data_IF_839401450633
#
_entry.id   IF_839401450633
#
_cell.length_a   1.000
_cell.length_b   1.000
_cell.length_c   1.000
_cell.angle_alpha   90.00
_cell.angle_beta   90.00
_cell.angle_gamma   90.00
#
_symmetry.space_group_name_H-M   'P 1'
#
loop_
_entity.id
_entity.type
_entity.pdbx_description
1 polymer ?
#
# COMPACT_ATOMS: atom_id res chain seq x y z
N UNK A 1 -8.98 -1.37 -12.80
CA UNK A 1 -7.74 -2.11 -13.28
C UNK A 1 -7.29 -2.23 -11.91
N UNK A 2 -7.47 -0.80 -11.16
CA UNK A 2 -6.43 -0.84 -9.77
C UNK A 2 -7.05 -1.10 -8.97
N UNK A 3 -8.37 -1.67 -8.95
CA UNK A 3 -9.23 -2.30 -7.91
C UNK A 3 -8.68 -4.08 -7.61
N UNK A 4 -8.22 -4.64 -9.10
CA UNK A 4 -7.62 -5.91 -9.01
C UNK A 4 -6.03 -6.27 -8.67
N UNK A 5 -5.34 -4.76 -9.10
CA UNK A 5 -3.87 -4.93 -8.64
C UNK A 5 -3.50 -4.90 -6.94
N UNK A 6 -4.40 -3.83 -6.60
CA UNK A 6 -4.70 -3.87 -4.54
C UNK A 6 -4.70 -5.71 -3.97
N UNK A 7 -5.05 -6.28 -4.63
CA UNK A 7 -5.57 -7.70 -3.80
C UNK A 7 -4.36 -8.37 -4.02
N UNK A 8 -2.96 -8.31 -5.29
CA UNK A 8 -1.89 -9.05 -6.02
C UNK A 8 -1.18 -8.27 -5.08
N UNK A 9 -0.99 -7.12 -4.35
CA UNK A 9 0.03 -6.47 -3.66
C UNK A 9 0.33 -6.80 -2.11
N UNK A 10 -1.04 -7.11 -2.11
CA UNK A 10 -1.33 -7.73 0.01
C UNK A 10 -0.68 -9.03 0.09
N UNK A 11 -0.47 -9.87 -1.30
CA UNK A 11 -0.25 -11.47 -1.26
C UNK A 11 1.72 -11.13 -1.70
N UNK A 12 2.10 -10.23 -1.73
CA UNK A 12 3.96 -9.92 -2.44
C UNK A 12 4.45 -10.05 -0.42
N UNK A 13 4.70 -11.53 0.15
CA UNK A 13 5.78 -11.14 1.11
C UNK A 13 6.96 -10.02 1.21
N UNK A 14 7.02 -8.67 2.17
CA UNK A 14 8.46 -8.10 1.94
C UNK A 14 7.96 -6.66 1.17
N UNK A 15 6.87 -6.62 0.31
CA UNK A 15 5.96 -5.20 -0.33
C UNK A 15 6.30 -3.79 0.58
N UNK A 16 5.90 -4.31 1.82
CA UNK A 16 5.84 -3.42 2.65
C UNK A 16 7.46 -2.41 3.35
N UNK A 17 8.49 -3.36 2.77
CA UNK A 17 10.08 -2.85 2.85
C UNK A 17 10.39 -1.90 2.17
N UNK A 18 9.57 -1.57 0.85
CA UNK A 18 9.91 -0.40 -0.35
C UNK A 18 9.76 0.78 0.29
N UNK A 19 7.95 1.40 0.84
CA UNK A 19 8.25 2.45 1.65
C UNK A 19 9.02 2.96 2.52
N UNK A 20 9.03 2.52 3.60
CA UNK A 20 10.06 2.27 4.53
C UNK A 20 11.82 2.68 4.12
N UNK A 21 12.05 2.11 3.39
CA UNK A 21 13.65 2.04 2.85
C UNK A 21 13.74 3.55 1.47
N UNK A 22 12.40 4.03 1.09
CA UNK A 22 12.58 5.22 0.31
C UNK A 22 12.33 5.88 1.21
N UNK A 23 11.55 6.22 2.40
CA UNK A 23 11.52 7.31 3.45
C UNK A 23 12.66 6.65 4.09
N UNK A 24 13.32 6.02 4.26
CA UNK A 24 14.95 6.34 4.95
C UNK A 24 15.62 7.06 4.27
N UNK A 25 15.93 7.11 2.70
CA UNK A 25 16.97 7.16 1.75
C UNK A 25 16.29 8.89 2.23
N UNK A 26 15.04 9.25 1.82
CA UNK A 26 14.84 10.98 1.58
C UNK A 26 15.02 11.49 3.21
N UNK A 27 14.58 10.96 4.57
CA UNK A 27 15.32 11.64 5.35
C UNK A 27 17.15 11.33 5.56
N UNK A 28 17.63 10.50 5.34
CA UNK A 28 18.74 10.55 5.32
C UNK A 28 19.60 12.03 4.50
N UNK A 29 18.59 12.10 3.51
CA UNK A 29 19.33 13.24 1.95
C UNK A 29 19.12 14.72 2.87
N UNK A 30 17.55 14.42 3.55
CA UNK A 30 17.55 16.21 4.06
C UNK A 30 18.25 16.07 5.18
N UNK A 31 18.50 15.71 5.90
CA UNK A 31 19.50 15.57 6.93
C UNK A 31 20.78 15.90 6.76
N UNK A 32 21.40 15.06 5.76
CA UNK A 32 22.62 15.87 5.23
C UNK A 32 22.17 17.20 4.86
N UNK A 33 21.32 17.54 4.03
CA UNK A 33 21.27 18.88 3.20
C UNK A 33 20.79 20.00 4.99
N UNK A 34 20.05 19.86 5.93
CA UNK A 34 20.17 20.28 7.13
C UNK A 34 21.45 20.81 7.51
N UNK A 35 22.07 19.52 7.85
CA UNK A 35 23.27 19.85 8.55
C UNK A 35 24.24 20.51 7.27
N UNK A 36 24.34 19.96 6.21
CA UNK A 36 25.09 21.11 5.54
C UNK A 36 25.09 22.64 5.48
N UNK A 37 23.87 23.43 5.66
CA UNK A 37 22.79 24.36 5.69
C UNK A 37 23.69 25.09 7.16
N UNK A 38 23.62 23.84 8.09
CA UNK A 38 23.98 24.88 9.74
C UNK A 38 25.38 24.76 9.38
N UNK A 39 25.82 23.61 9.04
CA UNK A 39 27.50 23.93 8.77
C UNK A 39 27.97 25.04 7.97
N UNK A 40 27.79 25.56 7.58
CA UNK A 40 28.11 26.55 6.20
C UNK A 40 28.72 27.90 6.99
N UNK A 41 29.43 28.02 6.34
CA UNK A 41 30.36 29.31 7.44
C UNK A 41 29.73 30.54 6.59
N UNK A 42 29.80 31.57 8.13
CA UNK A 42 29.14 32.64 7.86
C UNK A 42 29.95 33.78 6.80
N UNK A 43 30.99 34.06 6.68
CA UNK A 43 31.62 34.35 5.52
C UNK A 43 30.91 33.69 4.22
N UNK A 44 30.57 33.10 3.69
CA UNK A 44 30.11 32.69 2.58
C UNK A 44 28.68 32.94 2.22
N UNK A 45 27.81 32.87 3.46
CA UNK A 45 26.67 33.29 3.79
C UNK A 45 26.46 34.75 3.55
N UNK A 46 27.38 35.75 4.17
CA UNK A 46 27.46 37.11 3.98
C UNK A 46 28.21 37.54 3.04
N UNK A 47 28.81 36.61 1.85
CA UNK A 47 28.83 37.04 0.39
C UNK A 47 27.63 36.60 -0.29
N UNK A 48 26.72 35.92 0.22
CA UNK A 48 25.58 35.10 -0.73
C UNK A 48 24.93 36.90 -0.77
N UNK A 49 25.12 37.24 0.66
CA UNK A 49 23.49 38.13 1.32
C UNK A 49 24.15 39.72 0.68
N UNK A 50 25.53 39.61 0.27
CA UNK A 50 26.02 41.16 -0.16
C UNK A 50 25.93 40.53 -1.81
N UNK A 51 25.53 39.85 -2.07
CA UNK A 51 25.06 40.09 -3.98
C UNK A 51 23.95 40.80 -3.99
N UNK A 52 24.07 41.67 -5.07
CA UNK A 52 23.41 43.48 -4.88
C UNK A 52 21.76 43.07 -5.50
N UNK A 53 20.95 42.27 -4.46
CA UNK A 53 19.80 42.12 -4.93
C UNK A 53 18.74 43.55 -4.46
N UNK A 54 18.75 44.60 -5.46
CA UNK A 54 17.57 45.89 -6.06
C UNK A 54 17.96 46.99 -4.81
N UNK A 55 17.48 47.79 -6.03
CA UNK A 55 17.38 49.52 -5.81
C UNK A 55 17.20 49.57 -4.70
N UNK A 56 17.71 51.73 -4.41
CA UNK A 56 17.92 51.85 -2.73
C UNK A 56 16.24 52.37 -2.85
N UNK A 57 15.78 51.91 -1.96
CA UNK A 57 14.28 52.66 -1.24
C UNK A 57 13.92 51.98 0.12
N UNK A 58 13.67 50.54 0.09
CA UNK A 58 13.21 49.58 1.18
C UNK A 58 13.86 49.64 2.19
N UNK A 59 15.09 50.24 2.68
CA UNK A 59 15.41 49.89 3.96
C UNK A 59 14.99 50.33 5.09
N UNK A 60 14.40 51.30 4.90
CA UNK A 60 13.47 52.03 5.96
C UNK A 60 12.23 51.64 6.50
N UNK A 61 11.39 50.99 5.66
CA UNK A 61 10.00 49.78 5.83
C UNK A 61 10.28 48.84 7.10
N UNK A 62 11.71 48.40 6.64
CA UNK A 62 11.51 47.43 7.78
C UNK A 62 11.77 47.43 9.44
N UNK A 63 12.62 48.48 9.46
CA UNK A 63 13.20 49.25 11.32
C UNK A 63 11.30 49.49 12.00
N UNK A 64 10.48 50.12 10.81
CA UNK A 64 9.09 50.57 11.61
C UNK A 64 8.26 49.67 11.88
N UNK A 65 8.12 48.38 11.29
CA UNK A 65 7.30 47.02 11.45
C UNK A 65 8.26 46.57 12.38
N UNK A 66 8.98 46.19 12.76
CA UNK A 66 9.72 46.10 14.42
C UNK A 66 9.09 46.36 15.40
N UNK A 67 8.75 47.73 15.72
CA UNK A 67 8.36 48.38 17.02
C UNK A 67 6.94 48.15 17.89
N UNK A 68 6.00 47.82 16.94
CA UNK A 68 5.08 46.82 17.46
C UNK A 68 5.05 45.50 18.21
N UNK A 69 5.91 45.31 17.69
CA UNK A 69 6.95 43.63 18.86
C UNK A 69 6.90 43.89 19.76
N UNK A 70 7.26 45.41 20.34
CA UNK A 70 7.71 45.46 21.57
C UNK A 70 6.62 46.78 22.41
N UNK A 71 5.45 46.42 21.99
CA UNK A 71 4.28 46.22 23.06
C UNK A 71 4.78 47.95 23.35
N UNK A 72 4.84 49.37 22.72
CA UNK A 72 4.91 50.94 22.94
C UNK A 72 3.73 51.28 22.13
N UNK A 73 2.04 51.90 23.25
CA UNK A 73 1.54 52.28 22.64
C UNK A 73 1.09 53.80 23.19
N UNK A 74 1.08 54.34 22.18
CA UNK A 74 0.73 55.64 22.04
C UNK A 74 -0.34 56.04 21.47
N UNK A 75 -1.49 56.60 20.99
CA UNK A 75 -2.37 57.21 20.53
C UNK A 75 -3.04 58.64 19.48
N UNK A 76 -2.09 59.34 20.04
CA UNK A 76 -1.77 60.31 18.89
C UNK A 76 -1.00 60.58 18.04
N UNK A 77 -0.68 59.17 17.20
CA UNK A 77 -0.02 59.63 15.54
C UNK A 77 -1.49 58.74 14.66
N UNK A 78 -2.61 58.44 14.95
CA UNK A 78 -3.35 57.93 13.97
C UNK A 78 -4.23 58.98 13.26
N UNK A 79 -3.64 60.37 13.42
CA UNK A 79 -5.05 61.02 12.82
C UNK A 79 -4.34 61.68 11.60
N UNK A 80 -3.20 61.86 11.53
CA UNK A 80 -2.29 62.74 10.48
C UNK A 80 -1.82 61.56 9.10
N UNK A 81 -1.79 60.02 9.75
CA UNK A 81 -2.09 59.54 8.28
C UNK A 81 -3.26 58.78 7.56
N UNK A 82 -4.29 59.79 8.18
CA UNK A 82 -5.63 58.95 7.40
C UNK A 82 -5.77 60.22 6.01
N UNK A 83 -5.63 61.44 6.21
CA UNK A 83 -5.51 62.31 4.85
C UNK A 83 -5.33 61.78 3.79
N UNK A 84 -3.30 61.16 3.92
CA UNK A 84 -2.50 60.86 2.68
C UNK A 84 -2.98 59.69 2.43
N UNK A 85 -3.66 58.77 2.99
CA UNK A 85 -3.91 57.36 2.55
C UNK A 85 -5.32 57.23 1.90
N UNK A 86 -6.03 58.26 2.14
CA UNK A 86 -7.53 58.53 1.20
C UNK A 86 -7.25 58.57 -0.02
N UNK A 87 -6.11 59.29 -0.64
CA UNK A 87 -5.85 59.55 -1.94
C UNK A 87 -5.17 57.91 -3.31
N UNK A 88 -4.65 56.97 -1.99
CA UNK A 88 -4.00 55.99 -2.41
C UNK A 88 -5.01 54.90 -2.47
N UNK A 89 -5.97 55.07 -1.49
CA UNK A 89 -7.09 53.65 -1.02
C UNK A 89 -7.91 53.45 -2.12
N UNK A 90 -8.55 53.87 -3.24
CA UNK A 90 -9.36 53.48 -4.26
C UNK A 90 -8.59 52.47 -5.14
N UNK A 91 -7.25 52.40 -5.07
CA UNK A 91 -6.19 51.82 -6.46
C UNK A 91 -5.97 50.49 -6.28
N UNK A 92 -6.12 49.87 -5.21
CA UNK A 92 -4.71 48.86 -4.39
C UNK A 92 -5.29 48.50 -3.10
N UNK A 93 -6.51 48.15 -3.30
CA UNK A 93 -7.42 46.68 -2.31
C UNK A 93 -7.11 45.18 -3.07
N UNK A 94 -5.84 44.81 -2.95
CA UNK A 94 -5.58 43.64 -3.70
C UNK A 94 -4.47 43.15 -4.29
N UNK A 95 -3.41 43.28 -3.15
CA UNK A 95 -2.34 42.72 -3.16
C UNK A 95 -1.11 42.67 -2.00
N UNK A 96 -1.47 41.30 -1.41
CA UNK A 96 -1.02 40.64 -0.42
C UNK A 96 0.33 39.78 -1.24
N UNK A 97 1.29 40.02 -1.04
CA UNK A 97 2.44 39.69 -1.98
C UNK A 97 2.62 39.15 -3.30
N UNK A 98 1.79 40.50 -3.62
CA UNK A 98 2.13 40.53 -5.09
C UNK A 98 0.84 39.32 -5.99
N UNK A 99 0.06 38.68 -4.91
CA UNK A 99 -0.68 37.50 -5.31
C UNK A 99 -1.80 38.64 -5.26
N UNK A 100 -2.95 37.79 -5.96
CA UNK A 100 -4.65 38.10 -6.25
C UNK A 100 -4.96 37.17 -5.05
N UNK A 101 -6.44 38.18 -4.02
CA UNK A 101 -7.44 37.35 -2.95
C UNK A 101 -7.37 35.91 -2.85
N UNK A 102 -8.20 35.47 -4.66
CA UNK A 102 -8.40 33.98 -4.85
C UNK A 102 -7.52 33.27 -4.68
N UNK A 103 -6.29 33.74 -4.74
CA UNK A 103 -4.89 32.76 -4.70
C UNK A 103 -4.35 32.48 -3.15
N UNK A 104 -4.94 33.67 -2.60
CA UNK A 104 -4.58 33.23 -1.37
C UNK A 104 -5.37 32.53 -0.46
N UNK A 105 -6.61 32.89 -0.62
CA UNK A 105 -7.97 31.84 -0.39
C UNK A 105 -7.55 30.43 -0.35
N UNK A 106 -7.11 30.22 -1.81
CA UNK A 106 -6.54 28.88 -2.05
C UNK A 106 -5.70 27.78 -1.43
N UNK A 107 -4.62 28.82 -0.87
CA UNK A 107 -3.57 28.27 -0.41
C UNK A 107 -3.49 28.05 1.42
N UNK A 108 -4.62 29.31 2.17
CA UNK A 108 -5.12 29.42 3.34
C UNK A 108 -6.47 28.09 3.44
N UNK A 109 -7.07 27.50 2.42
CA UNK A 109 -8.36 26.31 2.28
C UNK A 109 -6.98 25.25 2.28
N UNK A 110 -6.07 25.05 0.78
CA UNK A 110 -5.44 23.84 1.11
C UNK A 110 -4.54 23.42 2.49
N UNK A 111 -3.84 24.64 3.15
CA UNK A 111 -2.86 24.24 4.07
C UNK A 111 -4.04 23.99 5.34
N UNK A 112 -5.60 24.20 5.60
CA UNK A 112 -6.14 24.28 6.16
C UNK A 112 -6.59 22.30 6.52
N UNK A 113 -6.91 21.87 4.93
CA UNK A 113 -6.86 20.49 4.76
C UNK A 113 -5.92 19.79 5.09
N UNK A 114 -4.12 20.24 4.80
CA UNK A 114 -3.83 19.56 4.74
C UNK A 114 -3.15 19.29 6.51
N UNK A 115 -3.42 20.41 7.11
CA UNK A 115 -3.44 20.40 8.95
C UNK A 115 -4.32 19.61 9.38
N UNK A 116 -5.63 19.34 8.78
CA UNK A 116 -6.75 18.39 9.34
C UNK A 116 -6.46 16.83 9.41
N UNK A 117 -5.58 17.04 7.81
CA UNK A 117 -5.43 15.40 7.10
C UNK A 117 -4.41 15.11 7.94
N UNK A 118 -3.22 15.59 8.73
CA UNK A 118 -2.17 15.50 9.21
C UNK A 118 -2.38 14.54 10.70
N UNK A 119 -3.73 15.85 11.75
CA UNK A 119 -4.35 15.20 12.48
C UNK A 119 -5.02 14.21 12.22
N UNK A 120 -6.09 13.90 11.54
CA UNK A 120 -6.83 12.62 11.53
C UNK A 120 -5.64 11.16 11.28
N UNK A 121 -4.60 11.53 10.55
CA UNK A 121 -3.53 10.09 10.37
C UNK A 121 -2.84 9.88 11.33
N UNK A 122 -2.58 11.31 12.15
CA UNK A 122 -1.84 10.63 13.67
C UNK A 122 -2.71 10.43 14.76
N UNK A 123 -3.58 11.01 14.63
CA UNK A 123 -5.48 9.90 15.75
C UNK A 123 -5.27 8.56 15.41
N UNK A 124 -5.13 8.40 14.18
CA UNK A 124 -5.05 7.02 13.80
C UNK A 124 -4.07 6.35 14.27
N UNK A 125 -3.00 6.21 14.11
CA UNK A 125 -1.76 5.92 14.55
C UNK A 125 -2.04 5.69 16.22
N UNK A 126 -2.22 7.30 16.80
CA UNK A 126 -1.92 6.94 18.37
C UNK A 126 -3.08 5.45 19.09
N UNK A 127 -4.12 5.78 18.52
CA UNK A 127 -5.23 5.04 18.90
C UNK A 127 -5.03 3.48 18.52
N UNK A 128 -4.11 3.35 17.25
CA UNK A 128 -3.63 2.20 17.48
C UNK A 128 -2.32 1.71 18.02
N UNK A 129 -1.46 2.80 18.53
CA UNK A 129 -0.20 2.81 19.51
C UNK A 129 -1.29 2.53 21.15
N UNK A 130 -2.20 2.96 20.96
CA UNK A 130 -2.87 2.68 22.70
C UNK A 130 -3.49 1.33 22.94
N UNK A 131 -4.00 0.96 21.98
CA UNK A 131 -4.59 -0.20 21.30
C UNK A 131 -3.61 -1.42 21.65
N UNK A 132 -2.51 -0.90 21.39
CA UNK A 132 -1.31 -2.22 20.93
C UNK A 132 -0.62 -2.18 22.59
N UNK A 133 -0.73 -0.65 23.11
CA UNK A 133 -0.46 -0.32 24.72
C UNK A 133 -0.96 -1.61 25.54
N UNK A 134 -2.33 -1.45 25.31
CA UNK A 134 -3.28 -1.98 26.26
C UNK A 134 -3.37 -3.93 26.27
N UNK A 135 -2.89 -4.33 24.67
CA UNK A 135 -3.11 -5.45 24.29
C UNK A 135 -1.37 -6.79 25.05
N UNK A 136 -1.07 -5.41 24.92
CA UNK A 136 0.42 -5.84 25.13
C UNK A 136 0.33 -6.30 26.66
N UNK A 137 0.00 -5.48 27.51
CA UNK A 137 0.24 -5.22 28.85
C UNK A 137 -1.05 -7.11 29.34
N UNK A 138 -1.84 -7.54 28.73
CA UNK A 138 -2.63 -8.90 28.66
C UNK A 138 -2.12 -10.24 28.50
N UNK A 139 -0.90 -10.09 27.44
CA UNK A 139 -1.13 -11.77 27.24
C UNK A 139 0.53 -11.86 26.81
N UNK A 140 1.55 -11.86 27.74
CA UNK A 140 2.96 -12.15 27.35
C UNK A 140 3.68 -13.71 27.26
N UNK A 141 2.67 -14.66 27.48
CA UNK A 141 2.97 -16.20 27.67
C UNK A 141 2.79 -16.90 26.48
N UNK A 142 1.75 -16.23 25.90
CA UNK A 142 1.01 -17.74 24.28
C UNK A 142 1.57 -17.28 23.23
N UNK A 143 2.47 -18.01 22.23
CA UNK A 143 2.96 -17.67 21.36
C UNK A 143 4.03 -17.02 20.95
N UNK A 144 5.11 -17.65 20.25
CA UNK A 144 6.44 -17.07 20.01
C UNK A 144 5.68 -16.62 18.77
N UNK A 145 5.33 -15.83 17.98
CA UNK A 145 5.18 -15.18 16.90
C UNK A 145 5.75 -13.90 17.23
N UNK A 146 7.10 -13.74 15.90
CA UNK A 146 7.70 -12.31 15.80
C UNK A 146 7.30 -11.14 16.37
N UNK A 147 7.46 -10.65 17.21
CA UNK A 147 6.50 -9.05 17.82
C UNK A 147 6.61 -8.06 17.06
N UNK A 148 7.54 -7.86 15.54
CA UNK A 148 8.38 -7.00 14.68
C UNK A 148 6.69 -7.46 13.81
N UNK A 149 6.05 -7.93 13.28
CA UNK A 149 5.31 -7.93 12.22
C UNK A 149 3.77 -6.96 12.07
N UNK A 150 3.57 -6.84 14.25
CA UNK A 150 2.02 -6.43 13.89
C UNK A 150 2.35 -5.02 14.21
N UNK A 151 3.85 -4.25 14.19
CA UNK A 151 3.88 -2.56 14.70
C UNK A 151 3.81 -2.05 13.12
N UNK A 152 3.56 -2.59 12.33
CA UNK A 152 4.03 -2.37 10.99
C UNK A 152 2.48 -2.70 9.93
N UNK A 153 1.50 -3.41 10.41
CA UNK A 153 0.71 -4.03 9.69
C UNK A 153 -0.72 -2.07 9.36
N UNK A 154 -0.41 -1.36 8.74
CA UNK A 154 -0.91 -0.40 8.29
C UNK A 154 -2.18 -0.69 7.95
N UNK A 155 -3.67 0.06 8.39
CA UNK A 155 -4.66 -0.28 8.14
C UNK A 155 -4.51 0.43 6.79
N UNK A 156 -5.59 -0.18 5.87
CA UNK A 156 -5.64 0.34 4.05
C UNK A 156 -5.93 1.71 4.51
N UNK A 157 -6.94 2.46 4.95
CA UNK A 157 -7.05 3.76 5.02
C UNK A 157 -5.69 4.62 5.27
N UNK A 158 -4.83 4.70 6.30
CA UNK A 158 -3.66 4.86 6.83
C UNK A 158 -2.69 4.71 5.42
N UNK A 159 -2.62 3.70 5.32
CA UNK A 159 -1.61 3.20 3.83
C UNK A 159 -2.31 4.59 2.77
N UNK A 160 -3.65 4.61 1.82
CA UNK A 160 -4.08 5.41 1.46
C UNK A 160 -3.63 6.72 1.50
N UNK A 161 -3.92 7.27 2.97
CA UNK A 161 -3.53 8.70 3.56
C UNK A 161 -2.61 8.76 3.30
N UNK A 162 -1.07 7.79 3.15
CA UNK A 162 -0.03 8.01 3.31
C UNK A 162 0.00 8.86 1.69
N UNK A 163 -0.18 7.73 1.07
CA UNK A 163 -0.01 7.75 -0.67
C UNK A 163 -0.48 8.93 -1.29
N UNK A 164 -1.72 9.79 -0.63
CA UNK A 164 -2.20 10.75 -1.23
C UNK A 164 -1.53 12.01 -0.50
N UNK A 165 -0.86 12.14 0.67
CA UNK A 165 -0.25 12.90 1.29
C UNK A 165 1.29 13.08 0.61
N UNK A 166 1.87 12.10 0.14
CA UNK A 166 3.46 11.97 -0.67
C UNK A 166 2.94 12.41 -2.01
N UNK A 167 2.07 12.16 -2.93
CA UNK A 167 1.87 12.65 -4.22
C UNK A 167 1.49 13.68 -4.14
N UNK A 168 0.64 14.46 -3.11
CA UNK A 168 0.36 15.95 -3.12
C UNK A 168 1.29 16.47 -2.72
N UNK A 169 2.95 16.52 -1.58
CA UNK A 169 3.83 16.84 -1.55
C UNK A 169 4.51 17.13 -2.22
N UNK A 170 4.68 15.72 -3.51
CA UNK A 170 5.37 15.84 -4.56
C UNK A 170 5.20 16.99 -5.62
N UNK A 171 3.70 17.18 -5.97
CA UNK A 171 3.11 18.35 -6.94
C UNK A 171 3.10 19.94 -6.14
N UNK A 172 2.97 20.01 -4.56
CA UNK A 172 3.43 21.05 -4.04
C UNK A 172 5.09 21.25 -4.30
N UNK A 173 6.23 20.19 -4.02
CA UNK A 173 7.62 21.26 -4.49
C UNK A 173 7.49 21.26 -6.38
N UNK A 174 6.81 20.36 -7.13
CA UNK A 174 7.04 20.68 -8.33
C UNK A 174 6.15 22.27 -8.97
N UNK A 175 5.33 22.62 -7.50
CA UNK A 175 4.82 24.00 -8.01
C UNK A 175 5.69 25.16 -7.68
N UNK A 176 6.67 24.72 -6.73
CA UNK A 176 7.62 25.72 -5.85
C UNK A 176 8.61 25.58 -6.92
N UNK A 177 9.24 24.42 -7.35
CA UNK A 177 10.34 24.53 -8.26
C UNK A 177 9.81 25.14 -9.43
N UNK A 178 8.71 25.05 -10.28
CA UNK A 178 7.83 25.79 -11.30
C UNK A 178 8.11 27.63 -10.76
N UNK A 179 7.76 27.74 -9.94
CA UNK A 179 7.74 29.13 -9.20
C UNK A 179 9.01 29.61 -8.94
N UNK A 180 10.17 28.39 -8.66
CA UNK A 180 11.30 29.55 -8.60
C UNK A 180 11.95 29.37 -10.13
N UNK A 181 11.31 28.25 -11.46
CA UNK A 181 11.97 28.85 -11.99
C UNK A 181 11.53 30.03 -13.38
N UNK A 182 10.37 30.31 -12.76
CA UNK A 182 9.70 31.49 -13.72
C UNK A 182 10.23 32.96 -12.85
N UNK A 183 10.63 32.57 -11.19
CA UNK A 183 11.16 33.87 -10.73
C UNK A 183 12.60 34.16 -11.27
N UNK A 184 13.33 32.32 -11.50
CA UNK A 184 14.96 32.71 -12.25
C UNK A 184 14.73 33.09 -13.63
N UNK A 185 14.02 32.99 -14.93
CA UNK A 185 13.81 33.43 -15.57
C UNK A 185 13.76 34.71 -16.08
N UNK A 186 12.71 35.41 -15.08
CA UNK A 186 12.85 36.74 -14.80
C UNK A 186 13.96 37.63 -14.09
N UNK A 187 14.72 36.44 -13.51
CA UNK A 187 15.92 37.55 -13.03
C UNK A 187 17.07 37.28 -13.92
N UNK A 188 16.88 36.72 -15.41
CA UNK A 188 18.14 36.20 -16.20
C UNK A 188 18.66 37.70 -16.85
N UNK A 189 19.35 38.42 -16.13
CA UNK A 189 19.74 39.86 -17.22
C UNK A 189 19.95 39.19 -18.62
N UNK A 190 18.72 39.81 -19.66
CA UNK A 190 18.99 39.56 -20.76
C UNK A 190 20.22 40.96 -20.84
N UNK A 191 21.03 40.58 -20.96
CA UNK A 191 22.46 40.85 -21.42
C UNK A 191 22.94 41.38 -22.92
N UNK A 192 22.55 42.54 -23.31
CA UNK A 192 23.23 42.93 -24.07
C UNK A 192 25.09 42.51 -24.93
N UNK A 193 24.75 42.07 -25.62
CA UNK A 193 25.78 40.98 -26.45
C UNK A 193 27.09 41.57 -26.03
N UNK A 194 27.84 42.03 -25.55
CA UNK A 194 29.17 42.88 -25.44
C UNK A 194 30.18 41.88 -24.56
N UNK A 195 29.61 42.12 -23.47
CA UNK A 195 30.52 41.23 -22.25
C UNK A 195 31.04 39.60 -21.84
N UNK A 196 30.79 39.03 -23.08
CA UNK A 196 31.10 37.67 -23.24
C UNK A 196 32.17 37.08 -23.80
N UNK A 197 33.36 37.76 -24.41
CA UNK A 197 34.59 37.49 -24.79
C UNK A 197 35.71 37.07 -24.07
N UNK A 198 36.24 38.29 -23.16
CA UNK A 198 37.07 38.01 -21.87
C UNK A 198 37.35 37.00 -20.88
N UNK A 199 35.86 36.68 -20.37
CA UNK A 199 35.25 35.84 -18.97
C UNK A 199 35.48 34.39 -19.55
N UNK A 200 35.55 34.07 -20.90
CA UNK A 200 35.60 32.76 -21.74
C UNK A 200 37.34 31.92 -21.30
N UNK A 201 38.21 32.17 -20.45
CA UNK A 201 39.18 31.61 -20.45
C UNK A 201 39.90 31.19 -18.99
N UNK A 202 38.76 31.24 -18.51
CA UNK A 202 39.16 30.57 -16.89
C UNK A 202 38.88 29.29 -16.32
N UNK A 203 39.29 28.19 -17.53
CA UNK A 203 38.83 26.80 -16.86
C UNK A 203 38.52 26.23 -15.52
N UNK A 204 37.75 26.84 -14.74
CA UNK A 204 37.17 25.97 -13.66
C UNK A 204 37.39 24.24 -14.12
N UNK A 205 38.53 24.03 -12.99
CA UNK A 205 38.93 22.50 -13.00
C UNK A 205 37.36 21.38 -13.27
N UNK A 206 37.38 20.90 -14.44
CA UNK A 206 36.40 20.04 -14.39
C UNK A 206 35.92 18.86 -13.29
N UNK A 207 34.59 19.08 -12.97
CA UNK A 207 33.87 18.29 -11.39
C UNK A 207 34.60 17.26 -11.95
N UNK A 208 34.40 15.92 -10.95
CA UNK A 208 35.14 14.57 -10.69
C UNK A 208 33.71 14.30 -11.77
N UNK A 209 32.76 14.35 -11.71
CA UNK A 209 31.22 14.06 -12.11
C UNK A 209 31.00 14.38 -13.39
N UNK A 210 31.67 15.66 -13.95
CA UNK A 210 31.64 16.19 -15.29
C UNK A 210 32.25 15.26 -16.12
N UNK A 211 33.71 14.84 -15.60
CA UNK A 211 34.91 13.77 -16.12
C UNK A 211 34.25 12.64 -16.33
N UNK A 212 33.44 11.90 -15.46
CA UNK A 212 32.94 10.46 -15.53
C UNK A 212 31.53 10.82 -16.55
N UNK A 213 30.55 11.86 -17.05
CA UNK A 213 29.95 12.20 -17.91
C UNK A 213 30.03 11.99 -19.08
N UNK A 214 31.27 12.77 -19.08
CA UNK A 214 31.82 12.81 -20.76
C UNK A 214 32.61 11.17 -21.15
N UNK A 215 32.70 10.76 -20.17
CA UNK A 215 33.73 9.11 -20.49
C UNK A 215 32.19 7.95 -20.31
N UNK A 216 30.99 8.45 -19.81
CA UNK A 216 30.42 7.55 -19.94
C UNK A 216 29.26 8.16 -21.30
N UNK A 217 29.22 9.31 -21.82
CA UNK A 217 28.35 9.88 -23.11
C UNK A 217 29.36 9.82 -24.44
N UNK A 218 30.45 10.00 -24.11
CA UNK A 218 31.48 10.29 -25.39
C UNK A 218 31.21 11.23 -26.12
N UNK A 219 30.16 12.26 -26.22
CA UNK A 219 30.04 13.55 -26.70
C UNK A 219 31.24 14.05 -27.56
N UNK A 220 30.74 14.26 -28.91
CA UNK A 220 32.62 15.74 -29.59
C UNK A 220 31.54 16.46 -29.28
N UNK A 221 32.64 18.04 -28.85
CA UNK A 221 32.35 19.08 -28.35
C UNK A 221 31.61 19.83 -29.93
N UNK A 222 30.80 20.81 -29.57
CA UNK A 222 30.25 21.80 -30.44
C UNK A 222 30.75 22.41 -31.86
N UNK A 223 32.18 22.96 -31.07
CA UNK A 223 32.91 23.14 -31.92
C UNK A 223 33.71 22.26 -33.30
N UNK A 224 33.57 20.92 -32.72
CA UNK A 224 33.85 19.64 -33.78
C UNK A 224 33.08 19.42 -34.37
N UNK A 225 31.40 19.31 -34.48
CA UNK A 225 30.15 18.88 -34.74
C UNK A 225 30.51 18.84 -36.37
N UNK A 226 30.98 20.06 -36.79
CA UNK A 226 31.23 20.80 -38.28
C UNK A 226 31.77 19.38 -39.24
N UNK A 227 33.05 18.75 -38.78
CA UNK A 227 33.35 17.83 -39.20
C UNK A 227 33.04 16.03 -39.37
N UNK A 228 32.36 16.57 -38.31
CA UNK A 228 31.07 14.92 -38.29
C UNK A 228 29.60 15.02 -38.94
N UNK A 229 29.36 16.32 -39.51
CA UNK A 229 27.99 16.15 -40.44
C UNK A 229 28.14 15.42 -41.66
N UNK A 230 26.88 14.71 -41.94
CA UNK A 230 27.38 14.06 -43.53
C UNK A 230 26.95 15.01 -44.18
N UNK A 231 27.45 14.24 -45.71
CA UNK A 231 27.28 14.86 -47.08
C UNK A 231 25.63 15.44 -47.47
N UNK A 232 24.99 14.51 -46.82
CA UNK A 232 23.28 14.84 -47.43
C UNK A 232 22.35 15.64 -46.14
N UNK A 233 21.76 16.33 -46.70
CA UNK A 233 20.77 16.75 -46.14
C UNK A 233 18.79 16.60 -46.72
N UNK A 234 18.10 16.04 -45.60
CA UNK A 234 17.04 15.90 -46.06
C UNK A 234 15.89 16.50 -45.47
N UNK A 235 15.31 17.67 -46.34
CA UNK A 235 14.20 18.85 -45.54
C UNK A 235 14.89 19.25 -44.92
N UNK A 236 16.17 19.99 -45.08
CA UNK A 236 16.94 20.99 -44.20
C UNK A 236 17.20 20.29 -42.86
N UNK A 237 17.30 18.98 -42.57
CA UNK A 237 17.89 18.28 -41.52
C UNK A 237 19.16 17.73 -41.76
N UNK A 238 20.22 17.88 -40.92
CA UNK A 238 21.59 16.81 -41.55
C UNK A 238 21.41 16.08 -40.23
N UNK A 239 22.33 15.08 -40.92
CA UNK A 239 22.61 13.80 -39.51
C UNK A 239 24.27 14.10 -39.36
N UNK A 240 24.33 13.85 -37.73
CA UNK A 240 25.69 13.75 -37.23
C UNK A 240 26.65 12.16 -37.10
N UNK A 241 27.31 11.76 -37.79
CA UNK A 241 28.25 10.73 -37.68
C UNK A 241 28.63 10.37 -36.21
N UNK A 242 27.85 10.41 -35.00
CA UNK A 242 28.51 10.53 -33.53
C UNK A 242 28.57 8.78 -33.92
N UNK A 243 29.68 8.56 -32.45
CA UNK A 243 29.57 7.16 -32.01
C UNK A 243 28.06 7.28 -30.74
N UNK A 244 27.55 5.89 -31.32
CA UNK A 244 27.23 5.46 -30.24
C UNK A 244 27.84 5.44 -28.35
N UNK A 245 26.57 6.45 -27.25
CA UNK A 245 27.03 6.61 -26.31
C UNK A 245 27.81 5.31 -25.35
N UNK A 246 28.91 5.05 -25.01
CA UNK A 246 29.68 4.19 -24.30
C UNK A 246 28.21 3.37 -22.86
N UNK A 247 27.62 3.94 -22.54
CA UNK A 247 26.89 3.38 -21.74
C UNK A 247 25.70 2.45 -21.93
N UNK A 248 25.17 3.29 -23.07
CA UNK A 248 24.03 2.51 -24.02
C UNK A 248 24.64 1.47 -24.29
N UNK A 249 25.80 1.47 -25.31
CA UNK A 249 26.22 0.10 -25.75
C UNK A 249 26.67 -0.99 -24.60
N UNK A 250 27.00 -0.71 -23.48
CA UNK A 250 27.22 -1.37 -22.62
C UNK A 250 26.53 -1.93 -21.91
N UNK A 251 25.20 -1.31 -21.92
CA UNK A 251 23.81 -1.40 -21.46
C UNK A 251 22.98 -2.47 -22.58
N UNK A 252 23.24 -2.54 -24.06
CA UNK A 252 22.85 -3.36 -24.64
C UNK A 252 23.41 -4.79 -24.87
N UNK A 253 24.79 -4.57 -24.33
CA UNK A 253 25.52 -6.23 -24.56
C UNK A 253 25.61 -6.51 -23.29
N UNK A 254 24.97 -5.79 -21.80
CA UNK A 254 24.46 -6.26 -20.63
C UNK A 254 23.37 -7.77 -21.09
N UNK A 255 22.21 -6.51 -21.49
CA UNK A 255 20.82 -7.35 -21.78
C UNK A 255 20.97 -8.25 -22.92
N UNK A 256 22.00 -8.32 -23.36
CA UNK A 256 22.42 -9.84 -24.63
C UNK A 256 22.60 -10.90 -23.78
N UNK A 257 23.46 -10.61 -22.73
CA UNK A 257 23.82 -11.37 -21.81
C UNK A 257 23.32 -11.97 -20.48
N UNK A 258 22.23 -11.00 -20.41
CA UNK A 258 21.50 -11.59 -19.52
C UNK A 258 20.43 -12.49 -20.17
N UNK A 259 19.92 -12.10 -21.27
CA UNK A 259 19.18 -12.94 -22.17
C UNK A 259 19.55 -14.33 -22.47
N UNK A 260 20.92 -14.31 -22.29
CA UNK A 260 21.55 -16.25 -22.56
C UNK A 260 21.65 -16.62 -21.37
N UNK A 261 21.91 -15.82 -20.58
CA UNK A 261 22.07 -16.44 -19.37
C UNK A 261 20.51 -17.19 -18.66
N UNK A 262 19.27 -16.08 -19.02
CA UNK A 262 17.48 -16.62 -18.64
C UNK A 262 17.30 -17.31 -19.52
N UNK A 263 17.84 -17.93 -20.44
CA UNK A 263 17.82 -19.12 -21.56
C UNK A 263 18.22 -20.39 -20.93
N UNK A 264 19.51 -20.02 -20.06
CA UNK A 264 20.32 -21.63 -19.98
C UNK A 264 19.57 -21.60 -18.82
N UNK A 265 19.23 -21.00 -17.84
CA UNK A 265 18.70 -21.40 -16.50
C UNK A 265 17.01 -21.98 -16.33
N UNK A 266 16.21 -21.31 -17.22
CA UNK A 266 15.12 -21.98 -17.60
C UNK A 266 14.57 -22.85 -18.64
N UNK A 267 15.38 -23.04 -19.34
CA UNK A 267 15.38 -23.75 -20.59
C UNK A 267 15.96 -24.72 -20.83
N UNK A 268 17.27 -24.84 -20.49
CA UNK A 268 18.44 -25.87 -20.50
C UNK A 268 18.50 -26.75 -19.24
N UNK A 269 18.88 -26.19 -18.07
CA UNK A 269 19.33 -26.49 -16.73
C UNK A 269 18.35 -26.75 -15.75
N UNK A 270 17.05 -25.95 -16.22
CA UNK A 270 16.21 -25.60 -15.58
C UNK A 270 15.99 -25.48 -14.20
N UNK A 271 16.93 -24.90 -13.95
CA UNK A 271 17.18 -24.56 -12.00
C UNK A 271 16.23 -24.02 -11.59
N UNK A 272 15.63 -22.91 -12.43
CA UNK A 272 14.01 -22.38 -11.81
C UNK A 272 12.83 -22.97 -12.47
N UNK A 273 11.59 -23.33 -11.69
CA UNK A 273 10.29 -23.82 -12.28
C UNK A 273 9.88 -22.22 -13.10
N UNK A 274 9.28 -22.92 -14.31
CA UNK A 274 8.52 -22.14 -15.31
C UNK A 274 7.20 -21.60 -14.57
N UNK A 275 6.44 -20.87 -14.82
CA UNK A 275 5.07 -19.93 -14.47
C UNK A 275 4.08 -20.92 -14.12
N UNK A 276 3.95 -21.98 -14.69
CA UNK A 276 2.93 -22.84 -14.86
C UNK A 276 3.56 -23.78 -13.63
N UNK A 277 4.90 -24.25 -13.40
CA UNK A 277 5.27 -25.40 -12.66
C UNK A 277 5.36 -24.85 -10.97
N UNK A 278 5.59 -23.18 -10.75
CA UNK A 278 5.52 -22.49 -10.11
C UNK A 278 3.83 -21.87 -9.67
N UNK A 279 2.93 -21.89 -10.10
CA UNK A 279 1.98 -21.92 -9.74
C UNK A 279 1.16 -23.58 -9.59
N UNK A 280 1.61 -24.50 -9.90
CA UNK A 280 1.24 -25.78 -9.30
C UNK A 280 2.12 -26.30 -7.80
N UNK A 281 3.15 -25.70 -7.94
CA UNK A 281 3.76 -25.38 -6.59
C UNK A 281 2.73 -24.42 -5.35
N UNK A 282 2.40 -23.08 -5.69
CA UNK A 282 2.04 -22.63 -4.87
C UNK A 282 0.59 -23.10 -4.57
N UNK A 283 -0.17 -23.89 -5.46
CA UNK A 283 -1.44 -24.58 -5.18
C UNK A 283 -1.15 -25.14 -4.48
N UNK A 284 -0.24 -26.42 -4.37
CA UNK A 284 0.28 -27.16 -3.81
C UNK A 284 0.40 -26.71 -2.06
N UNK A 285 0.96 -25.55 -2.78
CA UNK A 285 1.17 -25.28 -0.34
C UNK A 285 -0.04 -24.23 0.15
N UNK A 286 -0.71 -23.76 -0.52
CA UNK A 286 -2.11 -23.23 -0.39
C UNK A 286 -3.26 -23.89 0.12
N UNK A 287 -3.04 -25.28 -1.09
CA UNK A 287 -4.05 -26.61 -0.88
C UNK A 287 -3.69 -27.23 0.54
N UNK A 288 -2.32 -27.22 1.10
CA UNK A 288 -2.22 -28.06 2.29
C UNK A 288 -2.32 -26.98 3.56
N UNK A 289 -2.09 -25.23 3.67
CA UNK A 289 -2.78 -24.46 4.24
C UNK A 289 -4.26 -24.83 4.65
N UNK A 290 -5.06 -24.64 3.35
CA UNK A 290 -6.58 -24.72 3.45
C UNK A 290 -6.73 -26.09 4.53
N UNK A 291 -6.05 -27.74 3.96
CA UNK A 291 -6.69 -28.32 4.56
C UNK A 291 -5.98 -28.60 6.08
N UNK A 292 -5.29 -28.00 6.34
CA UNK A 292 -4.62 -27.80 7.87
C UNK A 292 -6.02 -26.68 8.35
N UNK A 293 -6.40 -26.04 7.97
CA UNK A 293 -7.04 -24.90 8.43
C UNK A 293 -8.75 -25.25 8.61
N UNK A 294 -9.17 -26.34 7.87
CA UNK A 294 -10.22 -26.72 7.51
C UNK A 294 -10.33 -27.98 8.52
N UNK A 295 -9.24 -28.88 9.47
CA UNK A 295 -8.70 -29.57 10.07
C UNK A 295 -9.51 -28.96 11.54
N UNK A 296 -8.29 -27.71 11.37
CA UNK A 296 -8.63 -26.94 12.94
C UNK A 296 -9.74 -26.59 12.94
N UNK A 297 -10.31 -25.79 12.09
CA UNK A 297 -12.23 -25.79 12.25
C UNK A 297 -12.76 -27.05 12.17
N UNK A 298 -12.43 -28.04 12.03
CA UNK A 298 -13.01 -29.53 12.24
C UNK A 298 -13.66 -29.54 13.75
N UNK A 299 -13.06 -29.20 14.78
CA UNK A 299 -13.35 -29.10 15.91
C UNK A 299 -13.97 -28.15 16.55
N UNK A 300 -14.36 -26.99 15.92
CA UNK A 300 -15.75 -25.87 16.32
C UNK A 300 -16.58 -26.21 16.68
N UNK A 301 -17.36 -26.98 15.30
CA UNK A 301 -18.94 -27.99 15.58
C UNK A 301 -18.92 -28.29 16.82
N UNK A 302 -20.31 -28.02 17.74
CA UNK A 302 -21.00 -28.63 18.80
C UNK A 302 -22.76 -28.69 18.07
N UNK A 303 -23.44 -29.20 18.99
CA UNK A 303 -24.94 -29.23 19.45
C UNK A 303 -25.46 -27.91 19.29
N UNK A 304 -24.54 -26.79 19.82
CA UNK A 304 -25.39 -25.64 19.16
C UNK A 304 -25.00 -24.68 17.84
N UNK A 305 -23.97 -25.46 17.25
CA UNK A 305 -23.57 -24.65 16.20
C UNK A 305 -23.87 -25.36 15.05
N UNK A 306 -23.76 -26.43 15.24
CA UNK A 306 -24.36 -27.22 14.18
C UNK A 306 -25.39 -26.63 13.40
N UNK A 307 -25.71 -26.22 11.63
CA UNK A 307 -26.88 -26.21 10.61
C UNK A 307 -27.02 -26.87 9.93
N UNK A 308 -28.44 -27.21 9.73
CA UNK A 308 -28.70 -27.76 8.48
C UNK A 308 -28.63 -27.27 7.17
N UNK A 309 -27.31 -27.40 6.39
CA UNK A 309 -27.24 -27.34 5.05
C UNK A 309 -27.04 -28.26 4.20
N UNK A 310 -28.06 -28.67 3.29
CA UNK A 310 -27.80 -29.67 2.61
C UNK A 310 -26.79 -29.81 1.19
N UNK A 311 -26.08 -28.96 1.22
CA UNK A 311 -25.16 -28.90 -0.11
C UNK A 311 -24.67 -30.39 -0.19
N UNK A 312 -24.50 -30.20 -1.94
CA UNK A 312 -24.09 -31.23 -2.58
C UNK A 312 -23.18 -32.37 -1.77
N UNK A 313 -21.82 -31.36 -1.44
CA UNK A 313 -19.81 -32.01 -1.00
C UNK A 313 -21.01 -32.41 0.32
N UNK A 314 -22.01 -31.78 0.89
CA UNK A 314 -22.07 -32.42 2.63
C UNK A 314 -22.77 -34.01 3.04
N UNK A 315 -23.98 -33.58 1.97
CA UNK A 315 -24.91 -35.22 1.49
C UNK A 315 -23.96 -36.31 0.97
N UNK A 316 -23.26 -35.98 0.02
CA UNK A 316 -21.74 -37.31 -0.37
C UNK A 316 -20.91 -37.64 0.54
N UNK A 317 -20.56 -36.43 1.52
CA UNK A 317 -19.79 -37.16 2.82
C UNK A 317 -20.39 -37.79 3.54
N UNK A 318 -21.71 -37.16 4.15
CA UNK A 318 -22.59 -37.89 4.60
C UNK A 318 -22.87 -39.20 4.61
N UNK A 319 -23.48 -39.30 3.34
CA UNK A 319 -23.58 -40.59 2.61
C UNK A 319 -22.87 -41.56 2.99
N UNK A 320 -21.18 -41.54 2.00
CA UNK A 320 -20.37 -42.59 2.46
C UNK A 320 -20.07 -42.85 4.21
N UNK A 321 -20.47 -42.06 4.70
CA UNK A 321 -19.86 -41.88 6.21
C UNK A 321 -20.95 -43.23 6.51
N UNK A 322 -22.49 -42.78 6.59
CA UNK A 322 -23.32 -43.70 6.25
C UNK A 322 -23.72 -45.11 6.16
N UNK A 323 -23.05 -44.75 4.24
CA UNK A 323 -23.48 -46.40 4.13
C UNK A 323 -22.17 -47.30 4.59
N UNK A 324 -21.09 -46.44 5.29
CA UNK A 324 -19.88 -47.69 5.89
C UNK A 324 -20.24 -48.23 7.60
N UNK A 325 -20.78 -47.35 8.19
CA UNK A 325 -21.04 -47.23 9.35
C UNK A 325 -22.51 -47.29 9.69
N UNK A 326 -23.80 -46.86 9.43
CA UNK A 326 -25.12 -46.45 10.32
C UNK A 326 -26.48 -47.59 9.40
N UNK A 327 -25.98 -48.00 7.56
CA UNK A 327 -27.04 -48.68 6.95
C UNK A 327 -27.04 -50.33 7.77
N UNK A 328 -26.08 -50.71 8.29
CA UNK A 328 -26.20 -52.28 8.75
C UNK A 328 -27.86 -52.12 9.91
N UNK A 329 -27.98 -50.83 10.47
CA UNK A 329 -29.49 -50.94 11.75
C UNK A 329 -30.70 -49.75 10.76
N UNK A 330 -30.13 -48.91 10.03
CA UNK A 330 -31.00 -48.21 9.47
C UNK A 330 -31.24 -48.47 8.27
N UNK A 331 -31.00 -48.91 7.72
CA UNK A 331 -31.16 -49.47 6.25
C UNK A 331 -30.44 -48.16 5.33
N UNK A 332 -30.20 -48.89 3.91
CA UNK A 332 -30.07 -48.09 2.73
C UNK A 332 -30.68 -46.66 2.46
N UNK A 333 -31.92 -46.88 2.84
CA UNK A 333 -32.87 -45.62 2.11
C UNK A 333 -33.60 -45.30 3.61
N UNK A 334 -32.76 -45.36 5.13
CA UNK A 334 -33.60 -44.64 6.06
C UNK A 334 -34.60 -45.54 6.40
N UNK A 335 -35.42 -46.36 5.76
CA UNK A 335 -36.69 -46.82 6.69
C UNK A 335 -36.60 -47.62 8.02
N UNK A 336 -34.97 -47.74 8.32
CA UNK A 336 -34.84 -48.34 9.68
C UNK A 336 -35.17 -50.02 9.56
N UNK A 337 -34.65 -50.58 10.45
CA UNK A 337 -34.26 -52.08 10.67
C UNK A 337 -34.20 -52.13 12.64
N UNK A 338 -32.90 -52.01 13.17
CA UNK A 338 -32.56 -52.97 14.23
C UNK A 338 -32.93 -50.75 15.01
N UNK A 339 -32.06 -49.90 13.99
CA UNK A 339 -32.63 -48.77 14.21
C UNK A 339 -34.08 -48.10 14.04
N UNK A 340 -34.13 -46.72 14.11
CA UNK A 340 -35.27 -46.14 14.03
C UNK A 340 -35.56 -46.09 12.70
N UNK A 341 -36.49 -45.73 11.86
CA UNK A 341 -36.78 -45.33 10.58
C UNK A 341 -36.53 -43.54 10.44
N UNK A 342 -35.78 -42.59 10.19
CA UNK A 342 -35.75 -41.85 9.39
C UNK A 342 -36.95 -40.92 8.07
N UNK A 343 -37.49 -41.46 7.71
CA UNK A 343 -38.03 -40.70 6.74
C UNK A 343 -39.25 -40.30 7.30
N UNK A 344 -40.07 -40.55 8.60
CA UNK A 344 -41.09 -40.16 9.17
C UNK A 344 -40.83 -38.78 9.82
N UNK A 345 -41.82 -38.86 10.35
CA UNK A 345 -41.70 -37.02 11.52
C UNK A 345 -41.80 -37.72 12.61
N UNK A 346 -41.18 -38.93 13.31
CA UNK A 346 -40.55 -39.00 14.28
C UNK A 346 -40.05 -39.58 15.06
N UNK A 347 -39.08 -39.38 15.77
CA UNK A 347 -38.39 -39.15 16.69
C UNK A 347 -37.98 -39.02 18.46
N UNK A 348 -37.52 -40.24 18.89
CA UNK A 348 -37.23 -40.68 20.25
C UNK A 348 -36.36 -39.98 20.45
N UNK A 349 -35.30 -39.61 20.09
CA UNK A 349 -34.10 -38.33 20.70
C UNK A 349 -34.28 -37.18 20.47
N UNK A 350 -35.55 -36.08 19.85
CA UNK A 350 -35.22 -35.36 19.09
C UNK A 350 -35.00 -35.26 17.68
N UNK A 351 -35.47 -34.36 16.87
CA UNK A 351 -35.68 -34.49 15.49
C UNK A 351 -34.97 -33.11 15.41
N UNK A 352 -34.51 -32.34 15.78
CA UNK A 352 -33.63 -30.71 15.39
C UNK A 352 -32.20 -31.53 14.93
N UNK A 353 -31.54 -30.71 14.00
CA UNK A 353 -30.37 -30.98 13.72
C UNK A 353 -29.09 -31.22 14.46
N UNK A 354 -29.29 -30.18 15.96
CA UNK A 354 -28.69 -30.41 16.75
C UNK A 354 -28.74 -31.72 17.58
N UNK A 355 -29.84 -32.07 17.69
CA UNK A 355 -30.32 -33.41 18.40
C UNK A 355 -29.97 -34.80 17.93
N UNK A 356 -29.96 -34.88 16.16
CA UNK A 356 -29.64 -35.92 15.51
C UNK A 356 -28.18 -35.85 15.86
N UNK A 357 -27.32 -34.11 15.48
CA UNK A 357 -25.79 -34.33 16.17
C UNK A 357 -25.79 -34.75 17.26
N UNK A 358 -26.15 -34.32 18.44
CA UNK A 358 -26.03 -35.41 19.72
C UNK A 358 -26.13 -36.71 19.50
N UNK A 359 -27.18 -36.96 19.44
CA UNK A 359 -27.27 -38.59 19.17
C UNK A 359 -26.36 -39.28 18.65
N UNK A 360 -25.92 -38.90 17.56
CA UNK A 360 -24.52 -39.17 16.75
C UNK A 360 -23.28 -39.42 17.65
N UNK A 361 -23.16 -38.21 18.37
CA UNK A 361 -21.83 -37.73 18.85
C UNK A 361 -21.72 -39.04 20.08
N UNK A 362 -22.70 -38.79 20.54
CA UNK A 362 -22.69 -39.53 22.36
C UNK A 362 -23.16 -40.86 22.45
N UNK A 363 -24.19 -41.28 20.82
CA UNK A 363 -24.83 -42.23 21.24
C UNK A 363 -25.85 -42.63 22.19
N UNK A 364 -26.40 -43.57 21.62
CA UNK A 364 -27.64 -43.88 23.04
C UNK A 364 -27.48 -45.31 23.40
N UNK A 365 -26.39 -45.62 24.14
CA UNK A 365 -26.27 -46.70 24.59
C UNK A 365 -27.49 -48.19 25.22
N UNK A 366 -28.27 -47.15 26.07
CA UNK A 366 -29.61 -47.60 26.36
C UNK A 366 -30.33 -48.44 25.21
N UNK A 367 -29.98 -48.21 24.47
CA UNK A 367 -30.85 -48.67 22.68
C UNK A 367 -30.09 -49.47 22.09
N UNK A 368 -28.74 -49.96 22.19
CA UNK A 368 -27.52 -50.17 21.50
C UNK A 368 -27.14 -49.36 19.97
N UNK A 369 -26.87 -47.58 20.24
CA UNK A 369 -26.28 -47.03 19.37
C UNK A 369 -25.32 -46.78 20.08
N UNK A 370 -23.94 -46.71 19.67
CA UNK A 370 -22.37 -46.51 20.38
C UNK A 370 -22.24 -45.33 19.53
N UNK A 371 -21.14 -44.54 20.57
CA UNK A 371 -20.84 -43.18 20.23
C UNK A 371 -20.34 -42.57 19.49
N UNK A 372 -19.93 -42.27 18.93
CA UNK A 372 -18.52 -41.85 17.42
C UNK A 372 -18.17 -40.40 17.57
N UNK A 373 -18.08 -40.19 18.93
CA UNK A 373 -17.35 -38.64 19.00
C UNK A 373 -15.76 -39.10 18.91
N UNK A 374 -15.33 -40.37 19.03
CA UNK A 374 -13.97 -41.12 18.85
C UNK A 374 -13.63 -41.16 17.49
N UNK A 375 -14.58 -41.40 17.10
CA UNK A 375 -14.18 -41.99 15.36
C UNK A 375 -14.44 -41.19 14.54
N UNK A 376 -15.05 -40.09 14.80
CA UNK A 376 -16.02 -39.31 13.75
C UNK A 376 -15.10 -37.45 13.89
N UNK A 377 -15.03 -36.55 13.17
CA UNK A 377 -14.39 -35.35 14.01
C UNK A 377 -16.55 -34.47 13.80
N UNK A 378 -16.43 -33.68 14.45
CA UNK A 378 -17.75 -32.93 14.71
C UNK A 378 -17.99 -32.73 13.31
N UNK A 379 -17.55 -32.17 12.06
CA UNK A 379 -18.22 -31.67 11.08
C UNK A 379 -18.48 -32.70 9.89
N UNK A 380 -17.85 -34.14 10.43
CA UNK A 380 -18.06 -35.28 9.82
C UNK A 380 -20.03 -35.82 10.66
N UNK A 381 -19.59 -35.31 12.08
CA UNK A 381 -21.15 -35.94 12.26
C UNK A 381 -21.61 -35.07 11.52
N UNK A 382 -21.51 -33.47 11.85
CA UNK A 382 -23.07 -32.46 11.18
C UNK A 382 -23.03 -32.96 9.24
N UNK A 383 -21.93 -33.41 9.18
CA UNK A 383 -22.24 -34.28 7.56
C UNK A 383 -23.07 -35.05 7.54
N UNK A 384 -23.24 -36.28 8.41
CA UNK A 384 -23.66 -37.15 8.53
C UNK A 384 -24.98 -36.87 9.51
N UNK A 385 -25.28 -35.93 10.52
CA UNK A 385 -26.85 -35.61 10.61
C UNK A 385 -27.62 -34.64 9.23
N UNK A 386 -27.05 -34.18 8.55
CA UNK A 386 -28.03 -33.23 7.24
C UNK A 386 -28.02 -34.79 6.51
N UNK A 387 -26.99 -35.49 6.96
CA UNK A 387 -27.52 -36.77 5.05
C UNK A 387 -28.88 -37.61 5.76
N UNK A 388 -28.58 -37.99 7.21
CA UNK A 388 -29.75 -38.40 8.22
C UNK A 388 -31.00 -37.18 8.14
N UNK A 389 -30.95 -36.29 8.13
CA UNK A 389 -32.13 -35.56 8.37
C UNK A 389 -32.37 -35.39 6.44
N UNK A 390 -31.94 -35.58 5.94
CA UNK A 390 -32.36 -35.59 4.48
C UNK A 390 -32.97 -36.81 4.23
N UNK A 391 -33.56 -37.44 4.77
CA UNK A 391 -34.32 -38.88 4.34
C UNK A 391 -35.43 -38.70 4.77
N UNK A 392 -35.96 -37.99 5.53
CA UNK A 392 -37.56 -36.86 6.13
C UNK A 392 -38.03 -36.58 5.29
N UNK A 393 -39.29 -37.31 5.13
CA UNK A 393 -40.19 -37.31 3.77
C UNK A 393 -39.97 -37.95 2.45
N UNK A 394 -39.03 -38.95 2.24
CA UNK A 394 -38.73 -40.26 1.18
C UNK A 394 -39.62 -41.34 1.55
N UNK A 395 -39.82 -42.03 0.84
CA UNK A 395 -40.70 -43.33 0.57
C UNK A 395 -39.76 -44.60 1.05
N UNK A 396 -38.97 -45.23 1.84
CA UNK A 396 -38.64 -46.43 1.77
C UNK A 396 -39.33 -47.06 1.45
N UNK A 397 -38.45 -48.13 1.03
CA UNK A 397 -39.06 -50.42 0.86
C UNK A 397 -39.76 -50.87 2.10
N UNK A 398 -39.50 -51.01 2.89
CA UNK A 398 -40.14 -51.41 3.77
C UNK A 398 -39.84 -50.42 5.42
N UNK A 399 -40.70 -49.84 5.25
CA UNK A 399 -40.66 -48.49 6.58
C UNK A 399 -40.82 -49.29 7.97
N UNK A 400 -39.96 -49.11 8.93
CA UNK A 400 -40.61 -49.33 10.28
C UNK A 400 -41.46 -48.32 11.08
N UNK A 401 -42.51 -49.08 11.91
CA UNK A 401 -43.35 -48.29 12.45
C UNK A 401 -43.13 -47.54 13.06
N UNK A 402 -43.85 -45.69 13.25
CA UNK A 402 -43.23 -44.82 13.96
C UNK A 402 -42.85 -44.78 15.03
N UNK A 403 -42.01 -44.20 15.44
CA UNK A 403 -41.32 -44.17 16.99
C UNK A 403 -41.03 -42.89 17.59
N UNK A 404 -41.67 -42.73 18.89
CA UNK A 404 -41.07 -41.19 19.69
C UNK A 404 -42.48 -40.25 19.30
N UNK A 405 -42.11 -39.53 19.11
CA UNK A 405 -42.98 -37.76 19.57
C UNK A 405 -42.96 -37.03 18.17
N UNK A 406 -43.68 -36.58 17.46
CA UNK A 406 -43.65 -35.77 16.17
C UNK A 406 -43.14 -34.32 16.69
N UNK A 407 -42.07 -34.54 15.47
CA UNK A 407 -41.16 -33.17 15.33
C UNK A 407 -41.31 -32.17 13.84
#
# INVERSE_FOLDING_TARGET
>A
MLRFIKHHMTTLEGIEIWPLLSFAIFFVFFVILAVRVIMMRKPHIDHLSNLPFEDRKTSKIGMWILLPLLGISNGAIAQELVSEVSEVATSNLGIHFGMSDDIWIVILLSSAVLFTAMILGASGVLKNLIVFSARSSKNLNSLGIPVIASVFVLTDSTFWGLVFGNIFLMLFLLLILRNIRIFSDELRPKKLEEESLEASFVEKEASIWSKIWRRLNGHVEIADEADLMMDHSYDGIMELDNRLPPWWLYGFYTSIMFGVLYIFNYHVFKYTPLQIEEYELEMIDAKAEVDAYLVSMSLNVDESSVIYNPSSQRLLSGKILYDLNCVVCHATDGGGGVGPNFADEFWINGGSIGDVFKSIKYGVPSKGMRAWATDFSPVEIQNLATYVKSFQGTTPLAPKAPQGDKE
#
